data_IF_985623761002
#
_entry.id   IF_985623761002
#
_cell.length_a   1.000
_cell.length_b   1.000
_cell.length_c   1.000
_cell.angle_alpha   90.00
_cell.angle_beta   90.00
_cell.angle_gamma   90.00
#
_symmetry.space_group_name_H-M   'P 1'
#
loop_
_entity.id
_entity.type
_entity.pdbx_description
1 polymer ?
#
# COMPACT_ATOMS: atom_id res chain seq x y z
N UNK A 1 -5.85 -11.71 18.24
CA UNK A 1 -5.46 -13.31 17.31
C UNK A 1 -5.17 -14.36 18.23
N UNK A 2 -6.05 -15.16 17.83
CA UNK A 2 -5.86 -16.48 18.27
C UNK A 2 -4.92 -17.34 17.61
N UNK A 3 -4.19 -18.16 18.21
CA UNK A 3 -2.76 -18.43 17.98
C UNK A 3 -2.70 -19.66 18.11
N UNK A 4 -2.99 -20.85 17.13
CA UNK A 4 -3.16 -22.40 16.53
C UNK A 4 -1.67 -23.08 16.97
N UNK A 5 -0.54 -22.31 16.55
CA UNK A 5 0.67 -22.58 16.24
C UNK A 5 1.51 -23.26 17.42
N UNK A 6 1.19 -22.39 18.84
CA UNK A 6 1.98 -23.24 19.77
C UNK A 6 1.53 -24.41 20.41
N UNK A 7 0.41 -25.03 20.07
CA UNK A 7 0.20 -26.15 20.70
C UNK A 7 0.40 -27.40 19.25
N UNK A 8 1.87 -28.33 19.71
CA UNK A 8 2.35 -28.72 18.29
C UNK A 8 1.47 -29.75 17.97
N UNK A 9 0.50 -30.13 18.60
CA UNK A 9 -0.60 -30.95 18.07
C UNK A 9 -1.24 -30.33 16.79
N UNK A 10 -2.12 -29.32 17.55
CA UNK A 10 -2.72 -28.85 17.03
C UNK A 10 -2.33 -27.97 15.76
N UNK A 11 -1.09 -27.88 15.91
CA UNK A 11 -0.06 -27.19 14.36
C UNK A 11 -0.08 -28.49 13.85
N UNK A 12 0.32 -29.48 14.12
CA UNK A 12 0.40 -30.47 12.96
C UNK A 12 -1.09 -30.88 12.59
N UNK A 13 -1.94 -31.00 12.99
CA UNK A 13 -2.95 -31.75 12.59
C UNK A 13 -3.83 -30.40 11.53
N UNK A 14 -3.50 -29.41 12.12
CA UNK A 14 -5.11 -28.21 11.59
C UNK A 14 -4.09 -26.96 10.97
N UNK A 15 -2.83 -26.61 11.67
CA UNK A 15 -1.95 -25.35 10.89
C UNK A 15 -1.64 -25.61 9.98
N UNK A 16 -0.48 -26.93 9.94
CA UNK A 16 0.35 -26.68 8.51
C UNK A 16 -0.30 -27.50 7.52
N UNK A 17 -1.79 -28.55 7.90
CA UNK A 17 -2.60 -28.61 6.31
C UNK A 17 -3.09 -27.84 5.85
N UNK A 18 -3.77 -26.68 6.81
CA UNK A 18 -4.12 -25.53 5.70
C UNK A 18 -3.53 -24.61 5.18
N UNK A 19 -2.44 -24.57 6.09
CA UNK A 19 -0.88 -23.50 5.41
C UNK A 19 -0.77 -24.53 3.94
N UNK A 20 -0.41 -25.60 4.25
CA UNK A 20 -0.11 -26.29 2.59
C UNK A 20 -1.42 -26.18 1.88
N UNK A 21 -1.95 -26.62 2.10
CA UNK A 21 -4.01 -26.09 1.21
C UNK A 21 -3.64 -25.04 0.46
N UNK A 22 -3.57 -23.43 1.45
CA UNK A 22 -3.64 -22.48 0.93
C UNK A 22 -2.26 -22.08 -0.16
N UNK A 23 -1.56 -22.39 0.30
CA UNK A 23 -0.18 -22.25 -0.59
C UNK A 23 -0.28 -22.98 -1.95
N UNK A 24 -0.89 -24.30 -1.65
CA UNK A 24 -1.17 -24.68 -3.28
C UNK A 24 -2.35 -24.27 -4.12
N UNK A 25 -2.91 -23.71 -3.29
CA UNK A 25 -4.65 -23.23 -4.00
C UNK A 25 -5.94 -23.97 -4.05
N UNK A 26 -5.34 -25.56 -2.61
CA UNK A 26 -6.12 -26.57 -2.33
C UNK A 26 -7.85 -26.09 -2.42
N UNK A 27 -8.13 -25.90 -2.44
CA UNK A 27 -10.12 -25.02 -2.05
C UNK A 27 -10.82 -26.48 -0.87
N UNK A 28 -10.56 -27.49 -1.89
CA UNK A 28 -10.99 -29.04 -1.27
C UNK A 28 -10.73 -29.50 -0.14
N UNK A 29 -8.77 -29.10 0.18
CA UNK A 29 -8.59 -29.86 1.48
C UNK A 29 -8.78 -29.03 2.15
N UNK A 30 -8.66 -27.63 2.18
CA UNK A 30 -8.79 -26.53 2.98
C UNK A 30 -10.52 -26.51 4.00
N UNK A 31 -11.46 -26.42 2.55
CA UNK A 31 -12.83 -26.43 3.13
C UNK A 31 -13.09 -27.75 4.02
N UNK A 32 -12.59 -28.78 4.00
CA UNK A 32 -12.25 -30.09 5.03
C UNK A 32 -11.80 -29.60 6.39
N UNK A 33 -10.84 -29.00 6.09
CA UNK A 33 -10.46 -29.02 7.09
C UNK A 33 -11.38 -27.45 8.17
N UNK A 34 -11.38 -26.53 7.77
CA UNK A 34 -12.87 -25.56 8.17
C UNK A 34 -14.00 -26.07 8.20
N UNK A 35 -14.21 -26.96 8.11
CA UNK A 35 -16.03 -27.48 7.85
C UNK A 35 -15.67 -28.39 9.61
N UNK A 36 -14.37 -29.19 9.80
CA UNK A 36 -14.40 -29.90 10.99
C UNK A 36 -13.51 -28.83 12.07
N UNK A 37 -13.13 -27.49 11.57
CA UNK A 37 -12.74 -27.06 13.09
C UNK A 37 -13.10 -25.12 12.28
N UNK A 38 -13.77 -24.91 12.72
CA UNK A 38 -14.60 -23.54 11.83
C UNK A 38 -14.10 -22.10 12.04
N UNK A 39 -13.81 -22.27 13.62
CA UNK A 39 -12.63 -21.46 14.08
C UNK A 39 -11.57 -21.13 13.88
N UNK A 40 -10.80 -21.82 12.56
CA UNK A 40 -9.21 -21.62 12.24
C UNK A 40 -9.59 -20.50 11.14
N UNK A 41 -10.59 -19.98 10.61
CA UNK A 41 -10.71 -19.16 9.42
C UNK A 41 -10.48 -17.94 9.60
N UNK A 42 -9.69 -17.03 10.77
CA UNK A 42 -9.32 -16.03 11.10
C UNK A 42 -8.04 -16.06 12.16
N UNK A 43 -7.64 -17.40 12.42
CA UNK A 43 -6.23 -17.31 13.07
C UNK A 43 -5.38 -17.36 12.49
N UNK A 44 -4.39 -17.19 13.11
CA UNK A 44 -2.82 -16.86 12.64
C UNK A 44 -2.24 -19.19 12.54
N UNK A 45 -1.62 -19.27 11.77
CA UNK A 45 -1.71 -20.51 11.31
C UNK A 45 -0.13 -20.70 10.54
N UNK A 46 0.47 -19.30 10.95
CA UNK A 46 2.27 -19.37 10.48
C UNK A 46 2.46 -18.84 12.18
N UNK A 47 4.08 -18.80 12.18
CA UNK A 47 4.77 -18.21 13.38
C UNK A 47 5.26 -16.87 12.99
N UNK A 48 4.62 -16.23 11.59
CA UNK A 48 4.61 -14.84 11.18
C UNK A 48 3.15 -13.98 10.97
N UNK A 49 2.36 -14.62 12.43
CA UNK A 49 1.07 -14.64 12.40
C UNK A 49 0.38 -14.52 10.77
N UNK A 50 0.26 -15.12 9.98
CA UNK A 50 0.12 -15.25 8.31
C UNK A 50 -1.44 -16.05 9.02
N UNK A 51 -3.00 -15.72 7.54
CA UNK A 51 -3.88 -16.55 8.18
C UNK A 51 -3.69 -17.03 6.85
N UNK A 52 -4.78 -17.99 6.62
CA UNK A 52 -5.09 -18.83 5.17
C UNK A 52 -5.08 -18.02 4.30
N UNK A 53 -5.78 -16.83 4.42
CA UNK A 53 -5.99 -15.43 3.74
C UNK A 53 -4.53 -15.01 3.26
N UNK A 54 -4.15 -14.40 4.26
CA UNK A 54 -2.81 -13.92 3.85
C UNK A 54 -1.70 -14.69 2.32
N UNK A 55 -1.44 -16.39 3.02
CA UNK A 55 -1.01 -17.02 2.25
C UNK A 55 -1.62 -17.55 0.57
N UNK A 56 -2.68 -17.88 0.56
CA UNK A 56 -3.61 -17.61 -0.74
C UNK A 56 -3.07 -16.41 -1.21
N UNK A 57 -3.72 -15.06 -0.78
CA UNK A 57 -3.48 -13.82 -1.67
C UNK A 57 -1.93 -13.29 -1.98
N UNK A 58 -0.77 -14.13 -1.35
CA UNK A 58 0.54 -13.95 -1.51
C UNK A 58 0.62 -14.44 -2.77
N UNK A 59 0.03 -15.74 -2.79
CA UNK A 59 0.51 -16.41 -3.83
C UNK A 59 -0.49 -17.04 -4.99
N UNK A 60 -1.49 -15.57 -4.91
CA UNK A 60 -2.26 -15.66 -6.19
C UNK A 60 -3.60 -16.43 -6.27
N UNK A 61 -3.62 -17.64 -5.31
CA UNK A 61 -5.02 -18.28 -5.47
C UNK A 61 -6.74 -17.99 -5.63
N UNK A 62 -6.38 -17.21 -6.71
CA UNK A 62 -7.74 -16.76 -6.76
C UNK A 62 -9.02 -17.54 -6.20
N UNK A 63 -9.07 -18.62 -6.52
CA UNK A 63 -10.28 -19.24 -6.65
C UNK A 63 -10.56 -19.34 -4.56
N UNK A 64 -9.36 -19.87 -4.05
CA UNK A 64 -9.10 -20.30 -2.79
C UNK A 64 -9.56 -18.98 -1.93
N UNK A 65 -9.20 -17.42 -2.51
CA UNK A 65 -9.69 -16.82 -1.62
C UNK A 65 -11.02 -16.09 -1.67
N UNK A 66 -11.72 -16.17 -3.16
CA UNK A 66 -13.06 -16.31 -3.27
C UNK A 66 -13.89 -16.65 -2.57
N UNK A 67 -13.33 -18.44 -2.16
CA UNK A 67 -14.47 -19.29 -1.42
C UNK A 67 -14.20 -19.66 -0.07
N UNK A 68 -12.73 -18.64 0.48
CA UNK A 68 -12.12 -18.27 2.12
C UNK A 68 -13.64 -16.84 2.39
N UNK A 69 -12.85 -16.31 1.44
CA UNK A 69 -13.72 -14.55 1.62
C UNK A 69 -15.28 -14.69 1.86
N UNK A 70 -15.93 -15.42 1.13
CA UNK A 70 -17.26 -15.98 1.36
C UNK A 70 -17.60 -16.44 3.06
N UNK A 71 -16.66 -17.41 3.56
CA UNK A 71 -17.41 -17.57 4.66
C UNK A 71 -16.56 -16.49 5.75
N UNK A 72 -16.30 -15.35 5.71
CA UNK A 72 -15.27 -14.83 6.33
C UNK A 72 -16.18 -13.22 6.47
N UNK A 73 -15.96 -13.03 8.01
CA UNK A 73 -16.63 -11.38 8.22
C UNK A 73 -16.14 -10.17 7.30
N UNK A 74 -16.34 -9.07 7.42
CA UNK A 74 -15.54 -8.00 6.56
C UNK A 74 -14.42 -7.90 7.46
N UNK A 75 -14.53 -7.42 9.13
CA UNK A 75 -13.33 -7.17 9.96
C UNK A 75 -12.28 -8.70 10.01
N UNK A 76 -12.97 -9.93 9.59
CA UNK A 76 -11.69 -10.53 9.53
C UNK A 76 -10.74 -10.54 8.15
N UNK A 77 -11.31 -9.45 7.16
CA UNK A 77 -10.51 -9.37 6.18
C UNK A 77 -9.10 -8.30 6.86
N UNK A 78 -9.54 -7.52 7.82
CA UNK A 78 -8.33 -6.06 8.14
C UNK A 78 -7.17 -6.81 9.29
N UNK A 79 -6.92 -8.21 9.53
CA UNK A 79 -6.28 -8.94 10.08
C UNK A 79 -4.81 -8.80 9.56
N UNK A 80 -3.93 -8.42 9.94
CA UNK A 80 -2.66 -8.14 10.14
C UNK A 80 -1.64 -9.37 10.58
N UNK A 81 -1.05 -9.55 9.45
CA UNK A 81 0.39 -10.32 9.92
C UNK A 81 1.82 -9.86 10.73
N UNK A 82 2.77 -10.15 11.19
CA UNK A 82 3.81 -9.48 11.77
C UNK A 82 4.69 -8.78 11.45
N UNK A 83 4.68 -8.43 10.12
CA UNK A 83 4.75 -7.58 9.19
C UNK A 83 3.85 -6.39 8.91
N UNK A 84 3.20 -6.65 9.91
CA UNK A 84 1.54 -5.27 9.80
C UNK A 84 0.57 -5.44 8.41
N UNK A 85 1.00 -6.80 7.45
CA UNK A 85 0.54 -6.87 6.28
C UNK A 85 -0.89 -7.61 6.21
N UNK A 86 -1.71 -7.18 5.79
CA UNK A 86 -3.48 -7.19 5.67
C UNK A 86 -3.05 -8.19 3.98
N UNK A 87 -3.86 -9.37 3.84
CA UNK A 87 -4.42 -10.25 2.99
C UNK A 87 -4.03 -9.14 1.24
N UNK A 88 -5.15 -7.85 1.33
CA UNK A 88 -4.90 -6.97 0.49
C UNK A 88 -3.40 -6.39 0.49
N UNK A 89 -2.70 -5.84 1.21
CA UNK A 89 -1.46 -6.06 0.99
C UNK A 89 -0.48 -6.59 0.35
N UNK A 90 -0.50 -8.03 0.53
CA UNK A 90 0.08 -8.88 0.04
C UNK A 90 -0.60 -9.18 -1.26
N UNK A 91 -1.84 -9.11 -1.43
CA UNK A 91 -2.43 -9.58 -2.57
C UNK A 91 -1.91 -8.11 -4.33
N UNK A 92 -1.96 -6.71 -3.62
CA UNK A 92 -1.28 -5.72 -4.43
C UNK A 92 0.07 -5.96 -4.37
N UNK A 93 0.77 -6.35 -3.72
CA UNK A 93 2.49 -6.74 -3.39
C UNK A 93 2.56 -7.75 -4.95
N UNK A 94 1.74 -8.41 -4.93
CA UNK A 94 1.43 -9.90 -5.72
C UNK A 94 1.37 -9.40 -7.18
N UNK A 95 0.57 -8.35 -6.78
CA UNK A 95 -0.14 -7.54 -8.14
C UNK A 95 -1.24 -8.63 -9.13
N UNK A 96 -2.29 -9.30 -8.28
CA UNK A 96 -3.87 -10.35 -8.29
C UNK A 96 -4.59 -9.24 -8.27
N UNK A 97 -4.70 -8.52 -9.16
CA UNK A 97 -6.29 -7.44 -9.60
C UNK A 97 -7.40 -8.38 -9.04
N UNK A 98 -7.78 -9.43 -9.49
CA UNK A 98 -9.18 -10.34 -9.38
C UNK A 98 -8.89 -10.52 -7.61
N UNK A 99 -7.87 -11.05 -7.08
CA UNK A 99 -8.28 -11.14 -5.36
C UNK A 99 -8.54 -9.46 -4.75
N UNK A 100 -7.45 -8.73 -5.16
CA UNK A 100 -7.81 -7.12 -4.80
C UNK A 100 -9.59 -7.21 -5.02
N UNK A 101 -9.93 -6.74 -5.95
CA UNK A 101 -11.14 -6.88 -6.32
C UNK A 101 -12.30 -7.75 -5.52
N UNK A 102 -12.18 -9.13 -5.17
CA UNK A 102 -12.52 -10.04 -4.32
C UNK A 102 -12.72 -9.17 -2.67
N UNK A 103 -11.73 -8.93 -2.39
CA UNK A 103 -11.28 -8.50 -0.63
C UNK A 103 -11.67 -6.95 -0.51
N UNK A 104 -11.56 -5.96 -1.49
CA UNK A 104 -12.37 -4.82 -1.52
C UNK A 104 -13.98 -4.75 -2.11
N UNK A 105 -14.35 -5.64 -2.85
CA UNK A 105 -15.44 -5.94 -2.42
C UNK A 105 -16.72 -6.15 -1.00
N UNK A 106 -15.94 -6.74 -0.10
CA UNK A 106 -16.07 -7.24 0.55
C UNK A 106 -15.92 -6.38 2.06
N UNK A 107 -14.99 -5.79 2.02
CA UNK A 107 -14.43 -4.66 2.91
C UNK A 107 -13.38 -3.40 2.28
N UNK A 108 -14.33 -2.52 1.78
CA UNK A 108 -13.44 -1.19 1.03
C UNK A 108 -12.73 -0.49 2.19
N UNK A 109 -13.00 -1.11 3.46
CA UNK A 109 -11.94 -0.29 4.44
C UNK A 109 -10.48 -0.45 4.38
N UNK A 110 -10.03 -1.82 3.68
CA UNK A 110 -9.08 -2.44 3.41
C UNK A 110 -8.15 -1.31 2.25
N UNK A 111 -8.33 -0.43 1.65
CA UNK A 111 -8.11 0.65 0.76
C UNK A 111 -6.94 1.42 1.21
N UNK A 112 -7.23 1.58 2.58
CA UNK A 112 -6.53 2.47 3.53
C UNK A 112 -5.88 1.53 4.89
N UNK A 113 -5.86 0.53 4.82
CA UNK A 113 -5.33 -0.36 6.02
C UNK A 113 -3.89 -0.08 5.39
N UNK A 114 -2.94 0.45 5.90
CA UNK A 114 -1.25 0.50 5.88
C UNK A 114 -0.99 -0.83 6.13
N UNK A 115 0.12 -1.33 5.47
CA UNK A 115 0.61 -2.38 5.44
C UNK A 115 2.05 -2.04 6.46
N UNK A 116 3.17 -3.11 6.19
CA UNK A 116 4.35 -2.62 6.39
C UNK A 116 5.41 -1.29 5.84
N UNK A 117 5.76 -0.34 6.64
CA UNK A 117 6.53 0.75 6.54
C UNK A 117 4.97 1.93 6.22
N UNK A 118 4.55 1.44 6.81
CA UNK A 118 3.03 2.45 7.03
C UNK A 118 2.75 2.72 5.51
N UNK A 119 2.83 1.63 4.29
CA UNK A 119 2.62 1.65 3.11
C UNK A 119 1.24 1.38 2.80
N UNK A 120 0.47 2.11 1.70
CA UNK A 120 -1.16 1.70 1.76
C UNK A 120 -1.20 0.32 0.80
N UNK A 121 -2.27 -0.22 0.56
CA UNK A 121 -2.14 -1.59 -0.51
C UNK A 121 -1.67 -0.57 -2.15
N UNK A 122 -2.14 0.25 -2.33
CA UNK A 122 -1.60 0.99 -3.29
C UNK A 122 -0.45 1.40 -3.48
N UNK A 123 0.34 1.95 -2.80
CA UNK A 123 1.52 2.18 -3.12
C UNK A 123 2.37 0.95 -2.85
N UNK A 124 2.07 -0.45 -2.46
CA UNK A 124 2.45 -1.57 -2.46
C UNK A 124 2.78 -1.75 -4.08
N UNK A 125 1.37 -1.74 -4.49
CA UNK A 125 1.47 -2.35 -5.94
C UNK A 125 2.19 -1.34 -7.04
N UNK A 126 2.39 0.13 -6.85
CA UNK A 126 3.18 1.18 -7.07
C UNK A 126 4.60 0.48 -7.20
N UNK A 127 5.15 0.21 -5.68
CA UNK A 127 6.62 -0.07 -5.74
C UNK A 127 6.63 -1.13 -6.26
N UNK A 128 5.90 -2.10 -6.31
CA UNK A 128 6.18 -3.95 -6.96
C UNK A 128 6.32 -3.67 -8.78
N UNK A 129 5.74 -2.49 -8.99
CA UNK A 129 5.26 -2.38 -10.67
C UNK A 129 4.26 -2.94 -11.17
N UNK A 130 3.28 -2.95 -10.44
CA UNK A 130 1.65 -3.64 -10.84
C UNK A 130 1.18 -2.83 -11.79
N UNK A 131 1.53 -1.87 -12.90
CA UNK A 131 0.64 -1.35 -13.35
C UNK A 131 -1.10 -1.26 -13.42
N UNK A 132 -1.49 -2.22 -13.77
CA UNK A 132 -2.92 -2.88 -13.55
C UNK A 132 -3.68 -3.10 -12.10
N UNK A 133 -2.56 -3.14 -11.36
CA UNK A 133 -3.14 -3.15 -9.94
C UNK A 133 -2.92 -2.09 -9.16
N UNK A 134 -2.16 -1.23 -9.58
CA UNK A 134 -2.11 0.61 -9.28
C UNK A 134 -3.41 1.43 -9.96
N UNK A 135 -3.45 1.65 -11.42
CA UNK A 135 -5.60 1.20 -11.92
C UNK A 135 -6.41 1.16 -10.90
N UNK A 136 -6.04 0.17 -11.19
CA UNK A 136 -7.78 -0.55 -10.18
C UNK A 136 -7.94 0.08 -8.70
N UNK A 137 -6.49 0.19 -8.06
CA UNK A 137 -6.64 -0.04 -6.21
C UNK A 137 -6.76 1.74 -6.14
N UNK A 138 -6.14 2.55 -7.49
CA UNK A 138 -6.26 4.09 -7.59
C UNK A 138 -7.81 4.59 -8.02
N UNK A 139 -8.19 4.03 -8.63
CA UNK A 139 -10.06 4.02 -9.18
C UNK A 139 -10.62 3.88 -8.25
N UNK A 140 -10.15 2.84 -7.06
CA UNK A 140 -11.44 2.25 -5.95
C UNK A 140 -11.34 3.44 -4.92
N UNK A 141 -10.15 3.68 -4.70
CA UNK A 141 -9.18 4.52 -3.74
C UNK A 141 -10.02 6.07 -4.11
N UNK A 142 -11.14 6.58 -4.98
CA UNK A 142 -11.74 7.77 -5.43
C UNK A 142 -10.39 8.81 -6.08
N UNK A 143 -9.39 7.91 -6.28
CA UNK A 143 -8.08 9.11 -6.79
C UNK A 143 -7.22 9.43 -5.66
N UNK A 144 -7.41 9.16 -4.94
CA UNK A 144 -6.94 9.59 -3.06
C UNK A 144 -7.52 11.03 -2.89
N UNK A 145 -8.61 11.73 -3.45
CA UNK A 145 -9.63 12.93 -3.09
C UNK A 145 -9.94 13.06 -2.07
N UNK A 146 -10.28 12.12 -1.14
CA UNK A 146 -11.15 11.69 0.05
C UNK A 146 -9.92 12.10 1.19
N UNK A 147 -10.75 12.52 2.68
CA UNK A 147 -10.02 12.60 4.12
C UNK A 147 -9.19 11.46 4.47
N UNK A 148 -9.25 10.64 3.83
CA UNK A 148 -8.91 9.25 4.00
C UNK A 148 -7.24 9.03 4.10
N UNK A 149 -6.96 9.92 2.78
CA UNK A 149 -5.68 9.76 2.15
C UNK A 149 -4.57 11.09 3.02
N UNK A 150 -3.42 10.65 3.39
CA UNK A 150 -2.83 11.88 4.57
C UNK A 150 -1.44 12.47 3.32
N UNK A 151 -0.88 13.35 3.30
CA UNK A 151 -0.51 13.71 2.29
C UNK A 151 1.38 12.76 2.46
N UNK A 152 1.35 12.18 3.43
CA UNK A 152 2.20 10.88 3.76
C UNK A 152 1.98 10.00 2.29
N UNK A 153 0.43 9.90 2.67
CA UNK A 153 0.35 8.31 1.92
C UNK A 153 0.54 9.03 0.27
N UNK A 154 0.23 10.40 -0.34
CA UNK A 154 0.25 10.80 -1.78
C UNK A 154 1.99 11.02 -1.59
N UNK A 155 2.80 10.86 -1.05
CA UNK A 155 4.13 11.34 -1.28
C UNK A 155 4.98 9.59 -1.40
N UNK A 156 4.45 9.11 -0.56
CA UNK A 156 4.89 7.25 -0.95
C UNK A 156 4.31 7.15 -1.73
N UNK A 157 3.24 7.35 -2.59
CA UNK A 157 2.80 6.37 -3.94
C UNK A 157 3.82 6.80 -5.00
N UNK A 158 4.18 8.38 -4.75
CA UNK A 158 4.80 9.12 -6.13
C UNK A 158 6.12 8.79 -5.97
N UNK A 159 6.95 8.70 -4.38
CA UNK A 159 8.18 8.11 -4.52
C UNK A 159 7.98 6.57 -4.93
N UNK A 160 7.02 5.81 -4.82
CA UNK A 160 6.79 4.38 -5.05
C UNK A 160 6.95 4.71 -6.77
N UNK A 161 6.05 5.21 -7.36
CA UNK A 161 5.73 5.66 -8.91
C UNK A 161 6.98 6.00 -9.46
N UNK A 162 7.74 6.61 -9.11
CA UNK A 162 9.43 7.45 -9.78
C UNK A 162 10.28 6.26 -9.51
N UNK A 163 10.44 5.31 -8.12
CA UNK A 163 11.37 4.18 -8.19
C UNK A 163 11.15 2.77 -8.85
N UNK A 164 9.78 3.07 -9.33
CA UNK A 164 9.64 1.85 -9.99
C UNK A 164 8.65 2.45 -11.90
N UNK A 165 9.85 3.41 -11.97
CA UNK A 165 9.69 3.83 -13.47
C UNK A 165 8.14 4.34 -14.24
N UNK A 166 7.13 4.33 -13.30
CA UNK A 166 6.09 4.56 -13.86
C UNK A 166 5.41 5.93 -13.88
N UNK A 167 5.98 6.97 -13.46
CA UNK A 167 5.60 8.51 -13.99
C UNK A 167 4.73 8.71 -14.87
N UNK A 168 5.42 8.08 -16.61
CA UNK A 168 4.91 8.45 -17.58
C UNK A 168 3.91 7.18 -18.16
N UNK A 169 3.47 6.15 -17.36
CA UNK A 169 2.33 5.24 -17.87
C UNK A 169 1.02 5.27 -17.51
N UNK A 170 0.74 5.82 -16.27
CA UNK A 170 -0.47 5.97 -15.55
C UNK A 170 -0.90 7.84 -15.73
N UNK A 171 -2.02 7.86 -15.98
CA UNK A 171 -2.80 8.98 -16.28
C UNK A 171 -2.11 9.99 -14.68
N UNK A 172 -2.51 8.96 -13.46
CA UNK A 172 -2.05 9.27 -12.50
C UNK A 172 -1.04 9.95 -12.07
N UNK A 173 0.48 10.31 -13.53
CA UNK A 173 1.24 11.14 -13.27
C UNK A 173 0.89 12.49 -12.99
N UNK A 174 0.09 12.91 -13.93
CA UNK A 174 -0.88 14.69 -13.83
C UNK A 174 -1.30 14.64 -12.64
N UNK A 175 -2.32 14.01 -12.11
CA UNK A 175 -2.88 15.08 -10.79
C UNK A 175 -2.00 14.24 -9.77
N UNK A 176 -0.89 13.56 -9.80
CA UNK A 176 0.13 13.03 -8.37
C UNK A 176 0.59 14.33 -8.72
N UNK A 177 1.37 14.64 -9.82
CA UNK A 177 1.82 16.09 -10.69
C UNK A 177 1.24 17.33 -9.81
N UNK A 178 0.25 17.19 -10.33
CA UNK A 178 -0.74 18.66 -9.44
C UNK A 178 -0.50 18.75 -8.16
N UNK A 179 -0.92 17.48 -7.52
CA UNK A 179 -0.36 17.33 -6.24
C UNK A 179 0.93 17.57 -5.49
N UNK A 180 2.15 17.25 -6.13
CA UNK A 180 3.07 17.49 -5.92
C UNK A 180 3.61 18.92 -5.89
N UNK A 181 3.02 19.53 -7.58
CA UNK A 181 3.14 21.10 -7.81
C UNK A 181 2.94 21.51 -6.47
N UNK A 182 1.43 21.54 -6.23
CA UNK A 182 0.85 21.90 -4.86
C UNK A 182 1.87 22.15 -3.17
N UNK A 183 2.08 21.02 -3.24
CA UNK A 183 3.23 20.79 -2.03
C UNK A 183 4.42 21.36 -2.15
N UNK A 184 5.41 21.20 -3.43
CA UNK A 184 6.06 21.99 -3.94
C UNK A 184 6.41 23.94 -3.66
N UNK A 185 5.08 24.13 -3.76
CA UNK A 185 4.79 25.36 -3.75
C UNK A 185 4.14 25.88 -3.01
N UNK A 186 3.50 24.96 -2.02
CA UNK A 186 3.50 25.51 -0.22
C UNK A 186 4.64 25.21 0.50
N UNK A 187 5.43 24.24 0.08
CA UNK A 187 6.93 24.36 1.05
C UNK A 187 7.54 25.81 0.34
N UNK A 188 7.49 25.98 -0.58
CA UNK A 188 8.28 26.96 -1.22
C UNK A 188 7.56 27.89 -0.74
N UNK A 189 6.55 28.50 -0.57
CA UNK A 189 5.84 29.62 0.00
C UNK A 189 6.23 29.65 2.03
N UNK A 190 5.66 28.06 2.32
CA UNK A 190 6.00 28.25 3.52
C UNK A 190 7.47 28.88 4.10
N UNK A 191 8.52 27.96 3.27
CA UNK A 191 10.02 28.37 3.46
C UNK A 191 10.38 30.16 3.21
N UNK A 192 10.09 30.58 2.42
CA UNK A 192 9.90 32.04 1.39
C UNK A 192 9.15 32.44 2.85
N UNK A 193 8.25 32.47 3.31
CA UNK A 193 7.51 33.31 4.48
C UNK A 193 8.76 33.62 5.64
N UNK A 194 9.25 31.79 6.44
CA UNK A 194 10.27 32.17 6.68
C UNK A 194 11.46 32.91 7.29
N UNK A 195 11.72 33.47 5.75
CA UNK A 195 13.42 33.99 5.27
C UNK A 195 12.79 35.40 4.95
N UNK A 196 11.38 35.44 5.36
CA UNK A 196 10.74 36.97 5.43
C UNK A 196 11.47 38.09 4.00
N UNK A 197 11.40 37.14 2.90
CA UNK A 197 12.30 37.89 1.00
C UNK A 197 11.10 38.90 0.86
N UNK A 198 11.21 40.00 0.62
CA UNK A 198 10.40 41.09 0.02
C UNK A 198 9.59 40.44 -1.28
N UNK A 199 8.63 41.45 -1.19
CA UNK A 199 7.32 40.38 -2.24
C UNK A 199 8.14 40.36 -3.43
N UNK A 200 9.09 41.50 -4.01
CA UNK A 200 9.66 41.23 -5.17
C UNK A 200 10.00 40.34 -5.70
N UNK A 201 10.91 39.57 -4.49
CA UNK A 201 11.57 38.44 -4.37
C UNK A 201 10.61 37.28 -5.03
N UNK A 202 9.38 37.10 -4.55
CA UNK A 202 8.23 36.32 -4.75
C UNK A 202 7.88 35.93 -6.46
N UNK A 203 7.67 37.28 -7.09
CA UNK A 203 7.51 37.51 -8.45
C UNK A 203 8.45 36.48 -9.13
N UNK A 204 9.57 36.49 -8.98
CA UNK A 204 10.53 35.74 -9.88
C UNK A 204 10.69 34.76 -9.83
N UNK A 205 10.60 33.83 -8.65
CA UNK A 205 10.50 32.65 -8.09
C UNK A 205 9.25 31.61 -8.64
N UNK A 206 8.24 32.27 -8.36
CA UNK A 206 6.91 31.89 -8.75
C UNK A 206 6.90 31.70 -10.74
N UNK A 207 7.42 32.87 -11.20
CA UNK A 207 7.50 32.88 -12.85
C UNK A 207 8.12 32.08 -13.33
N UNK A 208 9.35 31.30 -13.10
CA UNK A 208 9.99 30.36 -13.25
C UNK A 208 9.86 29.16 -13.17
N UNK A 209 8.70 28.70 -11.65
CA UNK A 209 8.26 27.61 -11.50
C UNK A 209 6.75 27.35 -12.63
N UNK A 210 6.58 28.57 -12.85
CA UNK A 210 5.08 28.75 -13.76
C UNK A 210 5.01 28.44 -15.22
N UNK A 211 6.77 29.07 -15.89
CA UNK A 211 6.44 29.26 -17.12
C UNK A 211 7.25 28.67 -18.08
N UNK A 212 7.21 27.09 -17.14
CA UNK A 212 7.42 26.01 -18.18
C UNK A 212 8.78 25.89 -18.91
N UNK A 213 10.10 26.12 -18.46
CA UNK A 213 11.39 26.08 -18.88
C UNK A 213 11.92 24.26 -18.72
N UNK A 214 11.71 24.00 -20.14
CA UNK A 214 11.64 22.52 -20.58
C UNK A 214 12.40 21.43 -19.48
N UNK A 215 11.25 20.37 -19.42
CA UNK A 215 11.06 19.24 -19.14
C UNK A 215 12.74 18.44 -19.18
N UNK A 216 13.29 18.86 -19.03
CA UNK A 216 15.17 18.16 -19.63
C UNK A 216 15.34 17.86 -18.21
N UNK A 217 14.92 18.39 -16.79
CA UNK A 217 15.76 18.16 -15.29
C UNK A 217 14.83 17.66 -14.64
N UNK A 218 13.69 16.73 -14.89
CA UNK A 218 13.03 16.10 -13.99
C UNK A 218 13.91 14.88 -12.89
N UNK A 219 14.28 14.52 -13.90
CA UNK A 219 15.54 13.39 -13.34
C UNK A 219 16.20 14.07 -12.35
N UNK A 220 17.01 15.40 -12.34
CA UNK A 220 17.95 16.43 -11.95
C UNK A 220 16.51 17.05 -10.93
N UNK A 221 16.07 17.21 -10.62
CA UNK A 221 14.67 17.76 -9.95
C UNK A 221 14.67 17.17 -8.85
N UNK A 222 13.97 15.82 -9.39
CA UNK A 222 13.63 14.34 -8.48
C UNK A 222 14.83 14.10 -8.03
N UNK A 223 16.23 14.30 -8.41
CA UNK A 223 17.69 13.68 -7.37
C UNK A 223 17.54 14.95 -6.12
N UNK A 224 17.83 16.27 -6.92
CA UNK A 224 17.89 17.50 -5.84
C UNK A 224 16.95 17.45 -4.82
N UNK A 225 15.16 17.21 -5.32
CA UNK A 225 14.17 17.06 -4.16
C UNK A 225 14.69 16.03 -3.24
N UNK A 226 14.65 14.79 -3.79
CA UNK A 226 15.35 13.65 -2.42
C UNK A 226 16.69 13.66 -1.65
N UNK A 227 17.71 15.12 -2.43
CA UNK A 227 18.97 15.52 -1.43
C UNK A 227 17.97 15.99 -0.50
N UNK A 228 17.36 16.65 -0.62
CA UNK A 228 16.84 18.08 0.14
C UNK A 228 15.89 17.24 1.36
N UNK A 229 14.85 16.42 0.75
CA UNK A 229 14.38 15.67 1.41
C UNK A 229 14.89 14.74 2.71
N UNK A 230 16.28 14.34 2.23
CA UNK A 230 16.93 13.37 3.31
C UNK A 230 17.76 14.11 4.05
N UNK A 231 18.17 15.96 3.51
CA UNK A 231 18.57 16.50 4.57
C UNK A 231 17.67 17.04 5.27
N UNK A 232 16.35 17.50 4.86
CA UNK A 232 15.56 17.93 5.94
C UNK A 232 15.08 16.74 7.30
N UNK A 233 15.12 15.20 6.59
CA UNK A 233 14.74 13.90 7.00
C UNK A 233 16.46 14.33 8.58
N UNK A 234 17.37 14.58 8.36
CA UNK A 234 18.81 14.61 9.09
C UNK A 234 18.67 15.71 10.34
N UNK A 235 17.82 16.99 9.79
CA UNK A 235 17.97 18.35 10.63
C UNK A 235 17.02 18.18 11.79
N UNK A 236 16.07 17.31 11.92
CA UNK A 236 15.12 17.57 12.74
C UNK A 236 15.78 17.29 14.26
N UNK A 237 15.43 17.90 15.04
CA UNK A 237 16.17 17.70 16.67
C UNK A 237 15.29 16.95 17.40
N UNK A 238 16.08 15.89 17.96
CA UNK A 238 15.26 14.86 18.37
C UNK A 238 14.38 15.69 19.81
N UNK A 239 13.42 15.95 19.64
CA UNK A 239 12.37 16.30 20.41
C UNK A 239 12.07 16.05 21.80
N UNK A 240 12.77 15.90 22.86
CA UNK A 240 12.69 15.59 24.29
C UNK A 240 11.40 15.29 24.61
#
# INVERSE_FOLDING_TARGET
MLVFYTDREKYQTICLPLYEAALKGDWHAAQGIIGKYPQVINVSITMYHDTALHIASSTKHTHFVEELVKLMQAEDLELQNSYLNTALCLAAAAGTVKIAEILVKKNPNLLTKRGANNMSPLSLAALFRHNGMVSCLYSKSNNMTDDEWTGTDRVMLLQACISANLYGKLSLGRNILSIIKNLVISCVISFLYVLNLSKLYMHFVLVDIFSGVKIMHADLIARNLLTHLNLALYVMPAST
#
